data_IF_147472728557
#
_entry.id   IF_147472728557
#
_cell.length_a   1.000
_cell.length_b   1.000
_cell.length_c   1.000
_cell.angle_alpha   90.00
_cell.angle_beta   90.00
_cell.angle_gamma   90.00
#
_symmetry.space_group_name_H-M   'P 1'
#
loop_
_entity.id
_entity.type
_entity.pdbx_description
1 polymer ?
#
# COMPACT_ATOMS: atom_id res chain seq x y z
N UNK A 1 17.55 62.72 -15.69
CA UNK A 1 17.63 61.90 -17.07
C UNK A 1 17.88 60.78 -16.88
N UNK A 2 16.13 60.09 -16.98
CA UNK A 2 16.03 58.32 -17.32
C UNK A 2 16.03 57.72 -18.33
N UNK A 3 16.75 57.03 -19.07
CA UNK A 3 16.64 56.59 -20.08
C UNK A 3 15.89 55.30 -19.97
N UNK A 4 14.33 55.02 -19.75
CA UNK A 4 13.93 53.65 -20.31
C UNK A 4 14.16 53.57 -21.49
N UNK A 5 15.50 52.26 -21.35
CA UNK A 5 15.29 50.81 -22.28
C UNK A 5 14.34 50.75 -22.35
N UNK A 6 13.38 50.01 -23.72
CA UNK A 6 12.48 49.30 -24.08
C UNK A 6 12.49 47.94 -24.32
N UNK A 7 12.26 47.22 -23.95
CA UNK A 7 12.44 45.62 -24.09
C UNK A 7 11.80 45.66 -25.65
N UNK A 8 12.40 44.30 -26.25
CA UNK A 8 12.27 44.39 -27.54
C UNK A 8 11.45 42.80 -27.67
N UNK A 9 10.29 42.88 -28.17
CA UNK A 9 9.79 41.64 -28.88
C UNK A 9 10.58 40.46 -29.00
N UNK A 10 11.94 40.32 -29.61
CA UNK A 10 12.32 38.88 -29.32
C UNK A 10 12.77 38.61 -28.20
N UNK A 11 13.58 39.71 -27.42
CA UNK A 11 13.57 39.53 -26.32
C UNK A 11 12.69 38.88 -25.01
N UNK A 12 11.01 39.47 -25.14
CA UNK A 12 10.00 38.70 -24.55
C UNK A 12 9.80 37.17 -25.00
N UNK A 13 10.03 36.91 -26.03
CA UNK A 13 9.64 36.10 -27.12
C UNK A 13 10.77 34.60 -26.89
N UNK A 14 12.10 35.03 -26.56
CA UNK A 14 13.17 33.96 -26.14
C UNK A 14 12.61 33.81 -24.81
N UNK A 15 12.98 35.09 -23.54
CA UNK A 15 12.41 34.41 -22.29
C UNK A 15 11.06 33.79 -22.44
N UNK A 16 9.80 33.99 -22.98
CA UNK A 16 8.96 32.60 -22.95
C UNK A 16 9.19 31.26 -23.23
N UNK A 17 9.90 31.81 -24.22
CA UNK A 17 10.90 29.97 -24.88
C UNK A 17 11.41 29.45 -24.10
N UNK A 18 12.40 29.91 -23.56
CA UNK A 18 13.29 29.67 -22.23
C UNK A 18 12.58 28.97 -20.86
N UNK A 19 11.45 30.28 -20.29
CA UNK A 19 10.79 29.34 -19.08
C UNK A 19 9.72 28.26 -19.96
N UNK A 20 9.67 28.21 -20.84
CA UNK A 20 8.04 26.85 -21.44
C UNK A 20 9.27 25.62 -21.26
N UNK A 21 10.50 25.58 -21.89
CA UNK A 21 11.49 24.59 -21.91
C UNK A 21 11.72 24.05 -20.42
N UNK A 22 12.46 25.46 -19.64
CA UNK A 22 12.93 24.84 -18.49
C UNK A 22 11.72 24.36 -18.02
N UNK A 23 10.42 24.90 -17.96
CA UNK A 23 9.07 24.28 -16.85
C UNK A 23 8.80 22.93 -17.41
N UNK A 24 9.15 22.50 -18.73
CA UNK A 24 8.58 21.29 -19.21
C UNK A 24 9.51 20.35 -18.92
N UNK A 25 11.12 20.96 -18.67
CA UNK A 25 12.00 19.76 -18.18
C UNK A 25 11.86 19.87 -16.55
N UNK A 26 11.00 20.63 -15.87
CA UNK A 26 11.02 20.73 -14.63
C UNK A 26 9.93 19.70 -14.38
N UNK A 27 9.04 19.60 -15.28
CA UNK A 27 8.12 18.74 -15.43
C UNK A 27 8.42 17.22 -15.30
N UNK A 28 9.11 16.74 -16.16
CA UNK A 28 9.87 15.39 -16.22
C UNK A 28 10.95 15.40 -15.10
N UNK A 29 11.44 16.32 -14.87
CA UNK A 29 12.64 15.75 -13.56
C UNK A 29 11.65 16.05 -12.38
N UNK A 30 10.69 15.72 -11.98
CA UNK A 30 9.45 15.23 -10.79
C UNK A 30 9.60 13.61 -10.87
N UNK A 31 9.95 13.35 -9.59
CA UNK A 31 10.34 12.07 -9.46
C UNK A 31 8.87 11.27 -9.24
N UNK A 32 8.82 10.11 -9.65
CA UNK A 32 7.41 9.76 -10.05
C UNK A 32 6.31 9.27 -8.34
N UNK A 33 5.60 10.72 -8.14
CA UNK A 33 4.85 10.56 -6.69
C UNK A 33 4.27 9.32 -6.77
N UNK A 34 3.93 8.62 -7.78
CA UNK A 34 2.87 7.54 -7.94
C UNK A 34 3.76 6.49 -7.45
N UNK A 35 4.67 6.11 -7.94
CA UNK A 35 5.75 5.12 -7.69
C UNK A 35 5.97 4.92 -6.34
N UNK A 36 6.57 6.55 -5.48
CA UNK A 36 6.46 6.25 -4.22
C UNK A 36 5.24 6.00 -3.31
N UNK A 37 3.92 6.86 -3.59
CA UNK A 37 3.11 6.09 -2.71
C UNK A 37 2.66 4.67 -2.98
N UNK A 38 3.03 3.99 -3.80
CA UNK A 38 2.82 2.26 -4.03
C UNK A 38 3.72 1.71 -3.01
N UNK A 39 4.94 1.93 -3.34
CA UNK A 39 6.01 1.64 -2.38
C UNK A 39 5.79 2.09 -1.09
N UNK A 40 5.31 3.47 -0.60
CA UNK A 40 4.86 3.55 0.77
C UNK A 40 4.01 2.50 1.12
N UNK A 41 2.80 2.53 0.58
CA UNK A 41 1.77 1.21 1.17
C UNK A 41 1.82 0.16 0.63
N UNK A 42 2.89 -0.33 0.00
CA UNK A 42 3.73 -2.13 -0.16
C UNK A 42 4.43 -2.21 1.58
N UNK A 43 5.11 -1.32 1.91
CA UNK A 43 6.09 -0.98 3.30
C UNK A 43 5.26 -1.38 4.23
N UNK A 44 4.35 -0.23 4.43
CA UNK A 44 2.89 -0.33 5.61
C UNK A 44 2.70 -1.22 5.81
N UNK A 45 1.89 -2.00 4.81
CA UNK A 45 1.31 -3.00 4.31
C UNK A 45 2.28 -4.20 5.26
N UNK A 46 3.36 -4.72 4.53
CA UNK A 46 4.19 -5.20 5.54
C UNK A 46 4.69 -5.36 6.38
N UNK A 47 4.97 -4.14 6.71
CA UNK A 47 5.05 -3.82 8.38
C UNK A 47 3.74 -3.91 9.71
N UNK A 48 2.46 -3.68 9.22
CA UNK A 48 1.43 -3.94 9.90
C UNK A 48 1.10 -5.81 9.87
N UNK A 49 1.62 -6.39 8.89
CA UNK A 49 1.28 -7.72 9.01
C UNK A 49 2.14 -8.44 9.88
N UNK A 50 3.55 -7.94 9.38
CA UNK A 50 4.72 -8.20 10.44
C UNK A 50 4.00 -7.64 12.26
N UNK A 51 3.30 -6.38 12.53
CA UNK A 51 3.06 -6.38 13.83
C UNK A 51 2.01 -6.89 14.44
N UNK A 52 1.10 -7.32 13.23
CA UNK A 52 -0.24 -8.46 13.76
C UNK A 52 0.46 -9.58 13.83
N UNK A 53 1.84 -10.45 13.55
CA UNK A 53 2.12 -11.43 13.68
C UNK A 53 2.83 -11.55 15.01
N UNK A 54 3.89 -10.57 15.11
CA UNK A 54 4.10 -10.23 16.32
C UNK A 54 3.34 -10.12 17.86
N UNK A 55 2.44 -9.41 17.86
CA UNK A 55 1.30 -9.23 18.21
C UNK A 55 0.45 -10.78 18.79
N UNK A 56 0.51 -11.90 17.74
CA UNK A 56 0.15 -13.02 17.84
C UNK A 56 1.16 -13.71 19.17
N UNK A 57 2.52 -13.46 18.78
CA UNK A 57 3.04 -14.66 19.44
C UNK A 57 3.04 -13.47 20.99
N UNK A 58 3.60 -12.87 21.03
CA UNK A 58 3.50 -11.86 22.59
C UNK A 58 2.64 -12.08 23.53
N UNK A 59 0.99 -12.01 23.01
CA UNK A 59 -0.09 -11.96 23.98
C UNK A 59 -0.80 -13.48 23.84
N UNK A 60 0.56 -14.48 23.03
CA UNK A 60 -0.36 -15.85 23.20
C UNK A 60 -1.67 -16.27 22.39
N UNK A 61 -2.92 -15.17 21.54
CA UNK A 61 -3.78 -15.26 21.08
C UNK A 61 -3.66 -15.09 19.66
N UNK A 62 -3.90 -16.10 18.69
CA UNK A 62 -4.15 -15.44 17.23
C UNK A 62 -4.58 -14.71 16.72
N UNK A 63 -4.11 -13.83 15.88
CA UNK A 63 -4.55 -12.79 15.12
C UNK A 63 -5.11 -13.01 13.70
N UNK A 64 -6.29 -12.85 13.06
CA UNK A 64 -7.03 -12.79 12.28
C UNK A 64 -6.40 -11.29 11.56
N UNK A 65 -6.19 -11.41 9.86
CA UNK A 65 -6.61 -10.13 9.00
C UNK A 65 -7.33 -10.24 7.90
N UNK A 66 -8.37 -9.24 8.18
CA UNK A 66 -9.36 -9.16 7.15
C UNK A 66 -9.10 -8.06 5.91
N UNK A 67 -9.17 -8.83 4.96
CA UNK A 67 -8.38 -8.04 3.46
C UNK A 67 -10.01 -7.78 2.23
N UNK A 68 -9.82 -6.76 2.71
CA UNK A 68 -10.67 -5.90 1.22
C UNK A 68 -10.09 -5.42 0.17
N UNK A 69 -10.42 -4.71 -1.36
CA UNK A 69 -9.94 -4.24 -2.16
C UNK A 69 -9.11 -3.23 -2.11
N UNK A 70 -9.97 -2.31 -1.38
CA UNK A 70 -9.27 -0.95 -0.75
C UNK A 70 -8.61 -0.63 0.66
N UNK A 71 -8.76 -2.04 1.78
CA UNK A 71 -8.91 -1.83 3.33
C UNK A 71 -8.09 -3.11 3.54
N UNK A 72 -7.64 -2.80 4.49
CA UNK A 72 -7.31 -3.89 5.68
C UNK A 72 -7.95 -3.76 7.82
N UNK A 73 -8.07 -4.57 7.90
CA UNK A 73 -8.65 -5.27 8.79
C UNK A 73 -7.82 -5.96 10.06
N UNK A 74 -7.63 -5.83 11.12
CA UNK A 74 -7.55 -6.97 12.01
C UNK A 74 -8.16 -6.95 13.03
N UNK A 75 -8.41 -8.10 13.55
CA UNK A 75 -8.79 -8.92 14.86
C UNK A 75 -7.51 -10.17 15.91
N UNK A 76 -8.43 -10.22 16.96
CA UNK A 76 -7.70 -11.73 17.56
C UNK A 76 -9.30 -12.57 17.63
N UNK A 77 -8.41 -13.79 17.63
CA UNK A 77 -9.58 -14.97 17.72
C UNK A 77 -9.57 -14.92 19.44
N UNK A 78 -10.95 -15.18 19.92
CA UNK A 78 -10.87 -15.60 21.33
C UNK A 78 -12.08 -16.77 20.68
N UNK A 79 -11.61 -17.86 21.76
CA UNK A 79 -12.75 -19.46 21.74
C UNK A 79 -12.78 -19.49 20.37
N UNK A 80 -12.18 -19.32 19.13
CA UNK A 80 -12.00 -19.71 17.60
C UNK A 80 -13.51 -18.59 17.32
N UNK A 81 -13.51 -17.61 17.52
CA UNK A 81 -14.60 -16.35 17.43
C UNK A 81 -14.05 -15.31 17.21
N UNK A 82 -13.65 -15.34 15.66
CA UNK A 82 -12.62 -13.49 15.37
C UNK A 82 -13.95 -12.15 15.97
N UNK A 83 -12.92 -11.38 16.74
CA UNK A 83 -13.25 -10.32 17.11
C UNK A 83 -12.20 -9.10 16.55
N UNK A 84 -13.44 -8.10 16.42
CA UNK A 84 -12.41 -7.01 15.25
C UNK A 84 -11.55 -6.24 16.73
N UNK A 85 -10.75 -5.78 16.16
CA UNK A 85 -9.55 -4.94 17.33
C UNK A 85 -10.67 -3.52 16.84
N UNK A 86 -10.48 -2.21 17.96
CA UNK A 86 -11.06 -1.32 18.10
C UNK A 86 -10.54 -0.68 17.23
N UNK A 87 -11.24 0.30 16.46
CA UNK A 87 -11.14 1.43 15.09
C UNK A 87 -10.71 2.69 15.56
N UNK A 88 -10.12 3.37 16.49
CA UNK A 88 -9.48 4.13 16.87
C UNK A 88 -7.86 4.57 17.17
N UNK A 89 -7.83 5.64 17.28
CA UNK A 89 -6.54 6.51 17.12
C UNK A 89 -5.22 5.31 17.65
N UNK A 90 -5.58 5.41 18.90
CA UNK A 90 -4.60 4.63 19.54
C UNK A 90 -4.26 3.56 20.05
N UNK A 91 -5.20 2.46 18.99
CA UNK A 91 -5.03 1.35 18.29
C UNK A 91 -4.10 1.05 17.02
N UNK A 92 -2.53 0.96 16.80
CA UNK A 92 -1.93 0.57 15.69
C UNK A 92 -2.15 -0.52 14.62
N UNK A 93 -3.08 -1.08 15.13
CA UNK A 93 -3.47 -2.48 13.85
C UNK A 93 -5.00 -1.77 13.72
N UNK A 94 -5.66 -0.90 13.85
CA UNK A 94 -6.93 -0.58 13.87
C UNK A 94 -6.85 -0.59 12.12
N UNK A 95 -7.97 -0.30 11.85
CA UNK A 95 -8.80 -0.75 10.22
C UNK A 95 -7.99 0.30 9.33
N UNK A 96 -7.28 0.08 8.22
CA UNK A 96 -6.85 0.57 7.07
C UNK A 96 -7.01 0.88 5.64
N UNK A 97 -7.70 2.16 5.24
CA UNK A 97 -7.92 2.32 4.00
C UNK A 97 -6.80 2.50 3.21
N UNK A 98 -6.62 1.86 1.80
CA UNK A 98 -5.57 2.13 1.15
C UNK A 98 -5.74 3.89 0.22
N UNK A 99 -4.17 4.13 0.27
CA UNK A 99 -4.12 5.04 -0.48
C UNK A 99 -5.15 5.18 -2.25
N UNK A 100 -5.83 6.27 -2.83
CA UNK A 100 -6.77 6.23 -3.68
C UNK A 100 -5.46 5.77 -4.94
N UNK A 101 -5.92 5.15 -5.77
CA UNK A 101 -5.41 4.35 -6.78
C UNK A 101 -3.91 3.21 -6.81
N UNK A 102 -4.42 2.59 -5.30
CA UNK A 102 -3.97 1.62 -4.87
C UNK A 102 -5.50 0.48 -4.37
N UNK A 103 -5.38 -0.55 -5.05
CA UNK A 103 -6.12 -1.92 -4.80
C UNK A 103 -5.04 -3.00 -4.61
N UNK A 104 -5.89 -4.04 -3.72
CA UNK A 104 -5.48 -5.16 -3.13
C UNK A 104 -6.51 -6.39 -3.82
N UNK A 105 -5.24 -7.31 -4.41
CA UNK A 105 -5.26 -8.59 -4.66
C UNK A 105 -4.81 -9.66 -3.45
N UNK A 106 -5.95 -10.78 -3.06
CA UNK A 106 -5.37 -11.69 -2.47
C UNK A 106 -5.65 -12.72 -3.00
N UNK A 107 -4.59 -13.80 -2.97
CA UNK A 107 -4.50 -15.02 -3.64
C UNK A 107 -3.72 -16.41 -2.10
N UNK A 108 -4.56 -17.22 -2.17
CA UNK A 108 -4.58 -17.99 -0.75
C UNK A 108 -4.60 -19.39 -1.81
N UNK A 109 -3.18 -20.33 -1.10
CA UNK A 109 -3.27 -21.88 -1.77
C UNK A 109 -2.92 -21.56 -3.52
N UNK A 110 -2.63 -20.43 -3.84
CA UNK A 110 -2.48 -20.28 -5.80
C UNK A 110 -3.72 -20.32 -6.27
N UNK A 111 -4.88 -19.77 -5.38
CA UNK A 111 -6.07 -19.39 -5.47
C UNK A 111 -6.77 -18.28 -5.30
N UNK A 112 -6.91 -17.22 -6.41
CA UNK A 112 -7.64 -15.67 -6.36
C UNK A 112 -8.90 -16.05 -5.63
N UNK A 113 -8.84 -14.87 -4.82
CA UNK A 113 -9.93 -14.71 -3.85
C UNK A 113 -9.96 -13.42 -4.13
N UNK A 114 -12.34 -13.37 -4.93
CA UNK A 114 -13.12 -12.24 -5.07
C UNK A 114 -13.08 -11.51 -3.93
N UNK A 115 -12.54 -10.67 -3.13
CA UNK A 115 -12.55 -9.46 -2.29
C UNK A 115 -13.63 -8.67 -2.66
N UNK A 116 -14.14 -8.74 -3.64
CA UNK A 116 -15.37 -7.84 -3.61
C UNK A 116 -16.97 -8.42 -3.30
N UNK A 117 -17.05 -10.04 -3.39
CA UNK A 117 -18.14 -10.71 -2.80
C UNK A 117 -18.26 -10.65 -1.32
N UNK A 118 -17.65 -10.68 -0.53
CA UNK A 118 -17.52 -10.67 0.72
C UNK A 118 -18.49 -9.34 1.28
N UNK A 119 -19.78 -9.85 1.20
CA UNK A 119 -21.02 -8.93 2.56
C UNK A 119 -20.21 -8.76 3.83
N UNK A 120 -19.71 -9.96 4.32
CA UNK A 120 -19.10 -9.80 5.24
C UNK A 120 -17.84 -10.41 5.79
N UNK A 121 -17.05 -9.54 6.47
CA UNK A 121 -15.37 -9.28 6.32
C UNK A 121 -15.04 -10.52 7.30
N UNK A 122 -14.48 -11.20 6.96
CA UNK A 122 -13.58 -12.60 7.56
C UNK A 122 -12.42 -12.68 7.47
N UNK A 123 -11.94 -12.77 8.77
CA UNK A 123 -10.36 -13.06 8.28
C UNK A 123 -9.90 -14.03 7.55
N UNK A 124 -9.06 -13.99 6.56
CA UNK A 124 -8.86 -14.85 5.53
C UNK A 124 -6.99 -15.11 5.37
N UNK A 125 -6.26 -14.26 6.38
CA UNK A 125 -5.26 -14.57 6.23
C UNK A 125 -5.39 -14.64 8.38
N UNK A 126 -4.39 -15.57 8.81
CA UNK A 126 -3.96 -15.77 10.82
C UNK A 126 -2.75 -15.97 10.42
N UNK A 127 -2.49 -15.05 11.63
CA UNK A 127 -0.91 -14.99 12.48
C UNK A 127 -1.00 -15.89 13.54
N UNK A 128 -1.14 -17.48 13.49
CA UNK A 128 -0.49 -17.94 14.84
C UNK A 128 -0.12 -17.95 16.29
N UNK A 129 -0.05 -18.09 17.33
CA UNK A 129 0.41 -17.55 18.55
C UNK A 129 1.76 -18.33 19.02
N UNK A 130 1.83 -19.27 17.60
CA UNK A 130 2.86 -20.41 17.60
C UNK A 130 4.11 -19.88 16.68
N UNK A 131 4.13 -19.08 16.19
CA UNK A 131 4.42 -18.20 15.02
C UNK A 131 4.06 -18.46 13.39
N UNK A 132 3.21 -19.77 13.33
CA UNK A 132 2.85 -20.03 11.61
C UNK A 132 1.83 -19.21 11.46
N UNK A 133 2.14 -18.87 9.99
CA UNK A 133 1.28 -17.79 8.88
C UNK A 133 0.62 -18.75 8.05
N UNK A 134 -0.77 -18.81 7.85
CA UNK A 134 -1.34 -18.40 6.69
C UNK A 134 -0.65 -17.88 5.28
N UNK A 135 -0.21 -19.25 4.38
CA UNK A 135 0.35 -18.85 3.20
C UNK A 135 -0.64 -17.80 2.29
N UNK A 136 -0.09 -16.99 1.60
CA UNK A 136 -0.48 -15.78 1.03
C UNK A 136 -0.27 -15.15 0.00
N UNK A 137 0.17 -15.07 -1.19
CA UNK A 137 0.04 -13.63 -1.59
C UNK A 137 -0.56 -12.66 -1.92
N UNK A 138 -0.21 -11.15 -1.55
CA UNK A 138 -0.80 -10.01 -1.70
C UNK A 138 -0.38 -9.44 -2.88
N UNK A 139 -1.57 -8.91 -4.00
CA UNK A 139 -0.94 -8.11 -4.87
C UNK A 139 -1.20 -6.51 -4.82
N UNK A 140 -0.36 -6.00 -5.06
CA UNK A 140 -0.96 -4.59 -4.64
C UNK A 140 -0.54 -3.82 -6.31
N UNK A 141 -2.04 -3.98 -7.01
CA UNK A 141 -2.16 -3.17 -8.18
C UNK A 141 -2.30 -1.33 -8.47
N UNK A 142 -1.63 -0.93 -8.85
CA UNK A 142 -1.87 0.66 -9.12
C UNK A 142 -2.19 1.40 -10.47
N UNK A 143 -3.43 1.27 -10.75
CA UNK A 143 -3.90 2.01 -11.62
C UNK A 143 -4.55 0.55 -12.45
N UNK A 144 -4.84 -0.26 -11.92
CA UNK A 144 -5.41 -1.50 -12.39
C UNK A 144 -4.11 -2.68 -12.69
N UNK A 145 -2.83 -1.79 -12.32
CA UNK A 145 -1.53 -3.05 -12.74
C UNK A 145 -0.92 -3.19 -11.53
N UNK A 146 -0.65 -4.70 -11.15
CA UNK A 146 0.14 -5.40 -10.65
C UNK A 146 1.87 -4.41 -9.94
N UNK A 147 2.11 -3.90 -8.99
CA UNK A 147 3.16 -3.00 -9.21
C UNK A 147 3.96 -3.95 -7.62
N UNK A 148 3.82 -4.55 -6.88
CA UNK A 148 4.05 -4.92 -6.01
C UNK A 148 3.39 -6.37 -5.34
N UNK A 149 4.24 -7.39 -5.10
CA UNK A 149 4.06 -8.65 -4.68
C UNK A 149 4.29 -8.69 -2.84
N UNK A 150 3.39 -9.20 -1.57
CA UNK A 150 3.70 -9.64 -0.15
C UNK A 150 3.76 -11.20 -0.51
N UNK A 151 4.24 -11.77 0.10
CA UNK A 151 4.24 -12.95 0.15
C UNK A 151 4.41 -13.85 1.76
N UNK A 152 3.51 -14.29 2.40
CA UNK A 152 3.64 -14.58 3.58
C UNK A 152 3.93 -15.57 3.30
N UNK A 153 5.02 -16.81 4.37
CA UNK A 153 5.26 -17.68 4.29
C UNK A 153 4.98 -18.98 5.48
N UNK A 154 4.50 -20.03 5.85
CA UNK A 154 4.51 -20.57 6.57
C UNK A 154 5.30 -20.55 7.70
N UNK A 155 6.36 -20.10 7.98
CA UNK A 155 7.22 -19.48 9.15
C UNK A 155 6.90 -18.47 9.48
N UNK A 156 6.10 -17.48 9.60
CA UNK A 156 5.85 -16.71 9.81
C UNK A 156 6.75 -14.96 9.17
N UNK A 157 7.79 -15.24 7.91
CA UNK A 157 8.01 -14.38 7.04
C UNK A 157 7.29 -14.30 6.36
N UNK A 158 7.59 -12.65 6.21
CA UNK A 158 6.74 -11.80 5.30
C UNK A 158 8.05 -10.93 4.49
N UNK A 159 7.83 -11.61 2.94
CA UNK A 159 8.99 -10.92 1.88
C UNK A 159 8.06 -9.92 0.81
N UNK A 160 8.00 -8.67 0.55
CA UNK A 160 8.16 -7.83 -0.33
C UNK A 160 8.62 -7.82 -1.86
N UNK A 161 8.36 -8.07 -2.75
CA UNK A 161 9.02 -7.77 -4.24
C UNK A 161 8.58 -6.99 -5.13
N UNK A 162 9.18 -5.93 -5.92
CA UNK A 162 8.74 -5.22 -7.15
C UNK A 162 8.07 -6.05 -8.22
N UNK A 163 7.39 -6.03 -8.67
CA UNK A 163 6.65 -6.57 -10.11
C UNK A 163 7.07 -5.38 -10.67
N UNK A 164 8.20 -5.70 -12.04
CA UNK A 164 8.58 -4.88 -13.09
C UNK A 164 8.23 -5.17 -14.44
N UNK A 165 6.96 -4.14 -14.32
CA UNK A 165 5.99 -3.87 -15.85
C UNK A 165 7.43 -4.55 -17.04
N UNK A 166 7.06 -5.39 -17.74
CA UNK A 166 7.99 -5.59 -18.98
C UNK A 166 6.96 -4.43 -20.08
#
# INVERSE_FOLDING_TARGET
MNTQRGITLIELLVALVIVAVLSAAAVLAMPDFAARRGEAAAERITALLGMACERAMVTGRDMGVVVSDDAMGFGSFAQGVFTPLPDDAAEPLRNRHLPTGISLALRLDGRDIDLQRDETPRARIACQANGELTPFELLLARDGAPRWRITGKPSGLIERERIDAH
#
